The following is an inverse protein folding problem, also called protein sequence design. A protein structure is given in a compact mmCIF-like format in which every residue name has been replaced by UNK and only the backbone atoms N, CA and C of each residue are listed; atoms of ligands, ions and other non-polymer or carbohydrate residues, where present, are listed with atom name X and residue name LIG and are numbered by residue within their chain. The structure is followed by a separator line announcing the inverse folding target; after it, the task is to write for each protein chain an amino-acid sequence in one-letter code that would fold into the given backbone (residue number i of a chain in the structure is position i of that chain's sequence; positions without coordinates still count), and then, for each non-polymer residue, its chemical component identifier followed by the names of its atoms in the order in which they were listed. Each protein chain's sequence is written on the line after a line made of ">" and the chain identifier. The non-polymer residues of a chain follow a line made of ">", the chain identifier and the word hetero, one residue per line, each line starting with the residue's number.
data_IF_913216990879
#
_entry.id   IF_913216990879
#
_cell.length_a   1.000
_cell.length_b   1.000
_cell.length_c   1.000
_cell.angle_alpha   90.00
_cell.angle_beta   90.00
_cell.angle_gamma   90.00
#
_symmetry.space_group_name_H-M   'P 1'
#
loop_
_entity.id
_entity.type
_entity.pdbx_description
1 polymer ?
#
# COMPACT_ATOMS: atom_id res chain seq x y z
N UNK A 1 -0.39 -0.38 12.12
CA UNK A 1 -0.62 -0.82 11.03
C UNK A 1 -0.82 0.13 9.42
N UNK A 2 -1.25 1.18 9.77
CA UNK A 2 -0.62 2.50 8.80
C UNK A 2 0.41 3.30 8.68
N UNK A 3 1.71 2.86 9.70
CA UNK A 3 2.83 3.24 9.69
C UNK A 3 3.96 2.01 9.24
N UNK A 4 3.03 0.65 9.25
CA UNK A 4 4.31 -0.12 8.27
C UNK A 4 3.55 0.12 6.85
N UNK A 5 2.56 0.82 6.32
CA UNK A 5 2.15 0.61 4.98
C UNK A 5 2.83 1.50 5.12
N UNK A 6 3.06 2.63 5.67
CA UNK A 6 3.86 3.84 5.34
C UNK A 6 5.37 3.16 5.15
N UNK A 7 5.94 2.65 5.95
CA UNK A 7 7.24 2.33 6.10
C UNK A 7 7.54 1.46 4.46
N UNK A 8 7.03 0.41 4.51
CA UNK A 8 6.95 -0.29 2.91
C UNK A 8 7.16 0.51 1.65
N UNK A 9 5.91 1.06 1.63
CA UNK A 9 5.43 2.30 0.93
C UNK A 9 6.87 3.40 0.08
N UNK A 10 7.57 3.92 1.74
CA UNK A 10 8.32 4.83 1.91
C UNK A 10 9.61 3.96 1.45
N UNK A 11 10.08 3.07 1.52
CA UNK A 11 11.23 2.03 1.51
C UNK A 11 10.92 1.70 -0.32
N UNK A 12 9.76 1.39 -0.78
CA UNK A 12 9.67 1.26 -2.05
C UNK A 12 9.35 2.85 -2.85
N UNK A 13 10.21 2.68 -3.69
CA UNK A 13 10.44 3.96 -4.24
C UNK A 13 9.76 4.38 -5.86
N UNK A 14 8.81 3.25 -5.65
CA UNK A 14 7.94 2.94 -6.96
C UNK A 14 6.93 3.78 -7.46
N UNK A 15 6.87 4.48 -8.38
CA UNK A 15 5.59 5.06 -8.53
C UNK A 15 4.32 4.42 -8.83
N UNK A 16 3.92 2.97 -8.63
CA UNK A 16 3.22 2.12 -8.92
C UNK A 16 3.19 0.96 -8.00
N UNK A 17 2.29 0.52 -7.10
CA UNK A 17 2.30 -0.98 -6.54
C UNK A 17 1.24 -1.57 -6.43
N UNK A 18 0.94 -2.91 -6.71
CA UNK A 18 0.11 -3.72 -6.60
C UNK A 18 -0.65 -4.36 -5.18
N UNK A 19 -2.02 -4.53 -4.68
CA UNK A 19 -1.89 -5.25 -3.93
C UNK A 19 -1.56 -6.01 -3.48
N UNK A 20 -1.44 -7.09 -4.64
CA UNK A 20 -0.52 -8.23 -4.46
C UNK A 20 0.91 -8.07 -4.18
N UNK A 21 1.23 -7.30 -4.82
CA UNK A 21 2.90 -7.07 -4.14
C UNK A 21 2.84 -6.01 -2.61
N UNK A 22 2.39 -5.29 -2.78
CA UNK A 22 1.75 -4.99 -1.09
C UNK A 22 1.75 -5.42 0.00
N UNK A 23 0.99 -6.72 -0.26
CA UNK A 23 0.83 -8.03 0.84
C UNK A 23 1.63 -8.82 0.77
N UNK A 24 2.44 -8.78 -0.15
CA UNK A 24 3.70 -10.03 0.04
C UNK A 24 4.48 -9.08 0.77
N UNK A 25 4.83 -8.02 0.46
CA UNK A 25 5.86 -7.01 0.95
C UNK A 25 5.84 -7.46 2.65
N UNK A 26 4.30 -6.80 3.20
CA UNK A 26 3.54 -6.33 4.43
C UNK A 26 3.89 -7.79 5.29
N UNK A 27 3.62 -9.19 4.38
CA UNK A 27 4.47 -10.54 4.98
C UNK A 27 5.78 -10.97 5.11
N UNK A 28 6.41 -10.65 3.92
CA UNK A 28 8.04 -10.64 4.05
C UNK A 28 8.38 -9.34 5.18
N UNK A 29 8.51 -8.63 5.54
CA UNK A 29 8.34 -7.69 6.61
C UNK A 29 8.20 -8.30 8.07
N UNK A 30 6.94 -9.44 8.03
CA UNK A 30 6.91 -10.17 9.09
C UNK A 30 5.43 -9.79 9.83
N UNK A 31 4.54 -8.72 8.86
CA UNK A 31 3.64 -8.49 9.68
C UNK A 31 2.54 -9.10 9.31
N UNK A 32 2.03 -9.91 9.66
CA UNK A 32 0.70 -10.69 9.75
C UNK A 32 -0.57 -10.19 8.96
N UNK A 33 -0.76 -9.82 7.54
CA UNK A 33 -1.70 -9.13 7.05
C UNK A 33 -2.51 -9.91 6.06
N UNK A 34 -3.53 -9.53 6.24
CA UNK A 34 -4.69 -9.75 5.19
C UNK A 34 -4.96 -9.18 4.07
N UNK A 35 -5.48 -9.89 3.42
CA UNK A 35 -6.01 -8.80 1.67
C UNK A 35 -6.99 -7.86 1.83
N UNK A 36 -7.91 -8.49 2.99
CA UNK A 36 -9.12 -7.53 3.57
C UNK A 36 -8.51 -6.35 4.25
N UNK A 37 -7.32 -6.20 5.10
CA UNK A 37 -6.96 -5.21 5.68
C UNK A 37 -6.10 -4.46 5.09
N UNK A 38 -5.43 -5.01 4.11
CA UNK A 38 -4.48 -4.60 2.83
C UNK A 38 -5.35 -3.36 1.84
N UNK A 39 -6.47 -4.18 2.20
CA UNK A 39 -7.78 -3.21 0.41
C UNK A 39 -8.24 -2.28 1.58
N UNK A 40 -8.08 -2.40 3.24
CA UNK A 40 -8.46 -1.12 3.78
C UNK A 40 -7.56 0.42 3.93
N UNK A 41 -6.03 -0.40 4.21
CA UNK A 41 -5.43 0.29 4.53
C UNK A 41 -5.45 1.16 2.69
N UNK A 42 -5.46 0.49 1.67
CA UNK A 42 -5.24 1.28 0.61
C UNK A 42 -6.55 2.06 0.49
N UNK A 43 -7.28 1.90 0.96
CA UNK A 43 -8.66 2.36 0.78
C UNK A 43 -8.49 3.73 1.44
N UNK A 44 -8.04 3.55 2.54
CA UNK A 44 -7.23 4.98 3.49
C UNK A 44 -6.70 5.73 2.93
N UNK A 45 -5.47 5.20 2.38
CA UNK A 45 -5.07 5.50 1.52
C UNK A 45 -5.23 7.02 0.23
N UNK A 46 -5.85 6.08 -0.39
CA UNK A 46 -7.06 7.12 -1.77
C UNK A 46 -7.79 8.35 -0.93
N UNK A 47 -8.25 7.75 0.09
CA UNK A 47 -9.46 8.77 0.76
C UNK A 47 -8.61 9.84 1.45
N UNK A 48 -6.94 9.66 2.03
CA UNK A 48 -6.27 11.17 2.30
C UNK A 48 -5.83 11.31 1.13
N UNK A 49 -5.95 11.29 -0.05
CA UNK A 49 -5.43 12.22 -0.95
C UNK A 49 -3.71 11.58 -1.38
N UNK A 50 -3.19 10.65 -0.64
CA UNK A 50 -1.48 9.89 -0.43
C UNK A 50 -1.59 8.80 -1.52
N UNK A 51 -2.45 8.26 -2.20
CA UNK A 51 -2.67 7.29 -3.33
C UNK A 51 -3.32 7.57 -4.38
N UNK A 52 -3.11 7.52 -5.86
CA UNK A 52 -4.11 7.41 -6.96
C UNK A 52 -4.78 6.01 -7.10
N UNK A 53 -5.72 5.48 -7.59
CA UNK A 53 -6.17 4.41 -7.93
C UNK A 53 -5.70 4.39 -9.71
N UNK A 54 -4.83 3.72 -10.27
CA UNK A 54 -4.42 4.02 -11.82
C UNK A 54 -4.82 2.66 -12.71
N UNK A 55 -5.46 1.45 -11.34
CA UNK A 55 -6.20 0.06 -12.34
C UNK A 55 -7.17 -0.12 -11.10
N UNK A 56 -7.62 -1.44 -11.63
CA UNK A 56 -8.59 -2.59 -10.30
C UNK A 56 -7.75 -2.59 -9.78
N UNK A 57 -6.22 -2.94 -9.57
CA UNK A 57 -5.36 -3.56 -8.17
C UNK A 57 -4.07 -2.88 -8.46
N UNK A 58 -4.37 -1.77 -8.90
CA UNK A 58 -2.79 -1.04 -9.05
C UNK A 58 -3.35 0.60 -8.03
N UNK A 59 -2.30 0.75 -7.45
CA UNK A 59 -2.54 2.30 -7.15
C UNK A 59 -1.17 3.42 -7.17
N UNK A 60 -0.82 4.55 -7.10
CA UNK A 60 0.09 5.00 -7.51
C UNK A 60 0.54 5.90 -5.83
N UNK A 61 1.43 6.26 -6.07
CA UNK A 61 1.79 7.34 -4.23
C UNK A 61 2.56 8.30 -5.01
N UNK A 62 1.73 9.63 -4.46
CA UNK A 62 2.29 10.82 -4.33
C UNK A 62 3.28 11.26 -2.99
N UNK A 63 4.58 11.17 -3.24
CA UNK A 63 5.58 11.62 -2.53
C UNK A 63 5.04 12.96 -2.31
N UNK A 64 5.38 13.31 -0.97
CA UNK A 64 5.56 14.83 -0.17
C UNK A 64 6.55 15.54 -0.35
#
# INVERSE_FOLDING_TARGET
>A
MDDAVKDILHEWKYETITLKQLTKELRLNGFKVNSREVSKAIQRLLKNGKALRIGKRTIKLFKR
#
